data_IF_163764407313
#
_entry.id   IF_163764407313
#
_cell.length_a   1.000
_cell.length_b   1.000
_cell.length_c   1.000
_cell.angle_alpha   90.00
_cell.angle_beta   90.00
_cell.angle_gamma   90.00
#
_symmetry.space_group_name_H-M   'P 1'
#
loop_
_entity.id
_entity.type
_entity.pdbx_description
1 polymer ?
#
# COMPACT_ATOMS: atom_id res chain seq x y z
N UNK A 1 -42.62 53.64 24.06
CA UNK A 1 -43.69 53.06 24.65
C UNK A 1 -44.41 53.63 23.58
N UNK A 2 -45.37 53.46 22.69
CA UNK A 2 -46.28 53.63 21.92
C UNK A 2 -45.40 54.41 20.21
N UNK A 3 -45.23 53.81 19.43
CA UNK A 3 -46.11 52.35 18.38
C UNK A 3 -46.70 53.58 17.14
N UNK A 4 -46.15 52.65 15.86
CA UNK A 4 -47.02 52.81 15.07
C UNK A 4 -46.53 53.81 13.71
N UNK A 5 -46.33 53.24 12.67
CA UNK A 5 -46.82 53.29 11.14
C UNK A 5 -46.74 54.80 10.66
N UNK A 6 -46.02 55.01 9.41
CA UNK A 6 -46.43 55.46 7.78
C UNK A 6 -46.13 53.85 6.81
N UNK A 7 -47.17 53.68 6.17
CA UNK A 7 -47.03 53.14 4.68
C UNK A 7 -47.49 54.36 4.13
N UNK A 8 -46.02 54.39 3.33
CA UNK A 8 -46.71 54.87 1.74
C UNK A 8 -45.99 54.57 0.81
N UNK A 9 -46.61 53.97 -0.52
CA UNK A 9 -46.43 53.31 -2.03
C UNK A 9 -45.35 52.85 -2.39
N UNK A 10 -45.33 51.41 -3.23
CA UNK A 10 -45.68 51.26 -4.73
C UNK A 10 -44.78 52.33 -5.86
N UNK A 11 -44.40 51.19 -6.17
CA UNK A 11 -43.29 51.53 -7.54
C UNK A 11 -43.49 49.86 -8.21
N UNK A 12 -44.43 49.84 -9.12
CA UNK A 12 -44.54 48.68 -9.79
C UNK A 12 -43.41 49.04 -11.09
N UNK A 13 -42.34 48.25 -11.65
CA UNK A 13 -41.74 47.98 -12.41
C UNK A 13 -41.38 46.57 -13.04
N UNK A 14 -42.17 45.83 -14.13
CA UNK A 14 -42.31 44.71 -14.46
C UNK A 14 -40.85 44.88 -14.92
N UNK A 15 -39.59 43.57 -15.09
CA UNK A 15 -39.08 43.52 -15.63
C UNK A 15 -39.11 41.80 -16.23
N UNK A 16 -39.54 41.32 -17.33
CA UNK A 16 -39.65 40.17 -17.86
C UNK A 16 -38.17 40.27 -18.40
N UNK A 17 -37.53 38.62 -17.63
CA UNK A 17 -36.50 38.45 -17.82
C UNK A 17 -36.31 36.83 -17.63
N UNK A 18 -36.41 36.60 -18.77
CA UNK A 18 -36.19 34.91 -19.42
C UNK A 18 -35.89 34.01 -18.21
N UNK A 19 -36.49 32.84 -17.82
CA UNK A 19 -36.00 31.76 -17.40
C UNK A 19 -35.28 31.06 -17.83
N UNK A 20 -34.20 31.17 -17.69
CA UNK A 20 -32.91 30.37 -18.19
C UNK A 20 -33.11 28.97 -17.23
N UNK A 21 -33.41 27.96 -17.94
CA UNK A 21 -33.15 26.81 -17.44
C UNK A 21 -31.81 26.26 -17.34
N UNK A 22 -31.16 26.82 -15.91
CA UNK A 22 -30.07 26.20 -15.71
C UNK A 22 -30.12 24.75 -14.88
N UNK A 23 -30.12 23.66 -15.83
CA UNK A 23 -30.00 22.59 -15.10
C UNK A 23 -28.43 22.84 -14.29
N UNK A 24 -28.35 22.47 -13.12
CA UNK A 24 -27.26 22.58 -12.20
C UNK A 24 -26.46 20.90 -13.43
N UNK A 25 -25.02 21.50 -13.37
CA UNK A 25 -24.26 20.72 -14.38
C UNK A 25 -24.09 19.39 -12.68
N UNK A 26 -24.92 18.44 -12.62
CA UNK A 26 -24.83 17.47 -11.12
C UNK A 26 -22.84 17.21 -11.42
N UNK A 27 -22.29 18.27 -10.85
CA UNK A 27 -20.96 17.31 -10.52
C UNK A 27 -21.16 16.22 -9.73
N UNK A 28 -20.85 15.23 -10.75
CA UNK A 28 -20.52 13.43 -10.08
C UNK A 28 -18.99 13.75 -8.83
N UNK A 29 -19.81 13.69 -7.60
CA UNK A 29 -19.07 13.24 -6.71
C UNK A 29 -18.16 12.19 -7.12
N UNK A 30 -17.18 11.96 -7.76
CA UNK A 30 -16.33 10.45 -7.90
C UNK A 30 -16.29 9.92 -6.71
N UNK A 31 -17.64 8.82 -6.78
CA UNK A 31 -17.40 7.98 -5.46
C UNK A 31 -15.86 7.24 -5.27
N UNK A 32 -16.23 6.68 -4.61
CA UNK A 32 -14.47 6.23 -4.42
C UNK A 32 -14.85 4.54 -4.75
N UNK A 33 -13.96 4.35 -6.26
CA UNK A 33 -13.88 2.64 -6.30
C UNK A 33 -12.63 1.88 -5.46
N UNK A 34 -13.73 0.95 -5.14
CA UNK A 34 -12.48 -0.46 -4.44
C UNK A 34 -11.73 -0.72 -5.33
N UNK A 35 -10.25 -1.02 -4.94
CA UNK A 35 -9.47 -1.29 -6.09
C UNK A 35 -9.08 -2.76 -5.23
N UNK A 36 -9.74 -3.61 -5.80
CA UNK A 36 -8.95 -5.07 -5.34
C UNK A 36 -8.13 -5.71 -6.36
N UNK A 37 -6.95 -6.41 -6.05
CA UNK A 37 -5.68 -6.91 -6.20
C UNK A 37 -4.31 -6.31 -5.80
N UNK A 38 -3.43 -6.60 -6.52
CA UNK A 38 -1.97 -6.55 -5.97
C UNK A 38 -1.33 -4.55 -6.37
N UNK A 39 -0.84 -4.36 -5.17
CA UNK A 39 -0.13 -3.17 -5.43
C UNK A 39 1.32 -3.42 -5.56
N UNK A 40 1.56 -4.16 -6.54
CA UNK A 40 2.65 -4.57 -6.79
C UNK A 40 4.07 -3.46 -6.36
N UNK A 41 4.86 -3.70 -5.50
CA UNK A 41 6.03 -2.58 -4.97
C UNK A 41 7.21 -2.72 -5.98
N UNK A 42 7.61 -1.62 -6.05
CA UNK A 42 8.79 -1.46 -6.75
C UNK A 42 9.93 -1.36 -5.55
N UNK A 43 11.09 -1.76 -5.97
CA UNK A 43 12.14 -2.30 -5.03
C UNK A 43 12.86 -0.01 -4.93
N UNK A 44 13.03 -0.13 -3.63
CA UNK A 44 13.60 1.66 -3.07
C UNK A 44 15.21 1.26 -3.73
N UNK A 45 15.88 2.11 -4.42
CA UNK A 45 17.12 2.20 -4.59
C UNK A 45 17.08 3.80 -4.62
N UNK A 46 18.91 3.74 -3.71
CA UNK A 46 19.26 5.08 -3.59
C UNK A 46 20.37 5.27 -4.69
N UNK A 47 20.44 6.39 -5.32
CA UNK A 47 21.29 6.83 -6.15
C UNK A 47 21.37 8.37 -6.53
N UNK A 48 22.80 8.76 -6.38
CA UNK A 48 22.63 10.30 -6.30
C UNK A 48 22.22 11.09 -5.28
N UNK A 49 21.71 10.55 -3.84
CA UNK A 49 21.75 11.48 -2.96
C UNK A 49 20.01 11.06 -2.89
N UNK A 50 19.23 10.55 -4.20
CA UNK A 50 18.19 10.22 -4.28
C UNK A 50 17.47 9.23 -3.85
N UNK A 51 16.45 8.96 -3.53
CA UNK A 51 15.50 7.29 -3.07
C UNK A 51 14.54 7.79 -4.37
N UNK A 52 14.36 6.33 -4.89
CA UNK A 52 13.44 6.25 -6.25
C UNK A 52 12.87 4.69 -5.68
N UNK A 53 11.72 4.35 -5.97
CA UNK A 53 10.73 3.25 -5.63
C UNK A 53 10.26 3.18 -4.07
N UNK A 54 10.14 2.40 -3.13
CA UNK A 54 9.44 2.35 -1.56
C UNK A 54 10.55 2.38 -0.91
N UNK A 55 10.25 2.83 -0.15
CA UNK A 55 10.94 3.15 1.53
C UNK A 55 10.18 3.21 2.70
N UNK A 56 10.98 2.93 3.96
CA UNK A 56 10.32 3.59 5.14
C UNK A 56 11.36 4.13 6.25
N UNK A 57 10.38 5.43 6.64
CA UNK A 57 11.48 6.40 7.40
C UNK A 57 10.91 5.77 9.13
N UNK A 58 11.91 6.20 9.82
CA UNK A 58 10.69 6.16 11.27
C UNK A 58 11.32 7.80 12.04
N UNK A 59 10.14 8.39 12.16
CA UNK A 59 9.61 9.63 12.36
C UNK A 59 10.32 9.21 13.89
N UNK A 60 11.13 10.27 14.74
CA UNK A 60 11.49 10.34 16.51
C UNK A 60 10.08 10.83 16.89
N UNK A 61 10.18 10.80 18.05
CA UNK A 61 8.94 11.53 18.64
C UNK A 61 8.76 12.57 18.83
N UNK A 62 9.90 13.34 18.18
CA UNK A 62 9.59 14.81 18.46
C UNK A 62 9.60 15.33 16.89
N UNK A 63 9.71 14.43 16.17
CA UNK A 63 9.57 15.05 14.66
C UNK A 63 8.21 14.85 13.86
N UNK A 64 8.11 15.35 12.77
CA UNK A 64 6.94 15.41 11.90
C UNK A 64 7.41 14.61 10.45
N UNK A 65 6.45 14.54 9.74
CA UNK A 65 6.83 13.98 8.31
C UNK A 65 8.00 14.84 7.34
N UNK A 66 8.58 16.14 8.06
CA UNK A 66 9.95 16.31 7.50
C UNK A 66 11.02 15.85 8.89
N UNK A 67 10.72 15.44 9.64
CA UNK A 67 11.72 14.63 11.02
C UNK A 67 11.77 15.61 12.04
N UNK A 68 12.84 15.16 12.86
CA UNK A 68 13.85 13.98 12.69
C UNK A 68 13.42 12.96 12.59
N UNK A 69 14.56 12.18 11.73
CA UNK A 69 14.00 10.86 11.36
C UNK A 69 15.06 9.85 12.32
N UNK A 70 15.09 8.72 12.91
CA UNK A 70 15.80 7.85 13.49
C UNK A 70 16.80 7.61 12.42
N UNK A 71 18.12 7.29 12.22
CA UNK A 71 19.13 6.63 11.55
C UNK A 71 18.73 4.87 11.62
N UNK A 72 19.11 4.57 10.39
CA UNK A 72 19.13 3.39 10.29
C UNK A 72 20.85 2.93 9.85
N UNK A 73 21.51 2.50 10.75
CA UNK A 73 23.09 1.77 10.49
C UNK A 73 23.11 0.67 9.69
N UNK A 74 21.94 -0.21 9.31
CA UNK A 74 21.46 -1.19 8.60
C UNK A 74 21.52 -0.50 7.10
N UNK A 75 20.73 0.85 6.89
CA UNK A 75 20.72 1.33 5.36
C UNK A 75 21.83 1.42 4.35
N UNK A 76 21.76 0.95 3.22
CA UNK A 76 23.09 1.04 1.98
C UNK A 76 22.94 2.48 1.87
N UNK A 77 21.95 3.58 1.99
CA UNK A 77 22.18 4.19 1.46
C UNK A 77 22.37 5.39 1.88
N UNK A 78 23.25 7.01 1.09
CA UNK A 78 23.87 7.77 1.88
C UNK A 78 22.98 8.92 2.72
N UNK A 79 21.64 8.77 2.83
CA UNK A 79 20.86 9.14 3.57
C UNK A 79 20.65 7.62 4.97
N UNK A 80 21.13 7.70 5.72
CA UNK A 80 20.75 6.43 6.58
C UNK A 80 19.23 6.72 7.00
N UNK A 81 18.87 7.58 7.16
CA UNK A 81 17.66 7.80 7.92
C UNK A 81 16.15 6.95 6.59
N UNK A 82 16.81 6.58 5.73
CA UNK A 82 15.81 5.70 4.05
C UNK A 82 16.15 4.49 4.69
N UNK A 83 15.46 3.79 4.65
CA UNK A 83 15.05 2.24 4.61
C UNK A 83 14.87 1.92 3.17
N UNK A 84 15.07 1.40 2.14
CA UNK A 84 14.72 0.47 1.09
C UNK A 84 14.06 -0.14 1.30
N UNK A 85 12.93 -0.49 0.69
CA UNK A 85 11.82 -1.76 0.65
C UNK A 85 12.36 -2.36 -0.76
N UNK A 86 11.72 -3.93 -0.74
CA UNK A 86 11.83 -4.51 -1.79
C UNK A 86 10.12 -5.49 -1.58
N UNK A 87 10.13 -5.96 -3.01
CA UNK A 87 8.61 -6.33 -3.04
C UNK A 87 8.94 -7.87 -2.28
N UNK A 88 7.50 -8.26 -1.24
CA UNK A 88 7.86 -9.38 -0.40
C UNK A 88 7.66 -10.82 -1.52
N UNK A 89 7.04 -11.69 -0.72
CA UNK A 89 7.01 -13.07 -0.79
C UNK A 89 5.76 -12.94 -2.23
N UNK A 90 4.51 -12.42 -2.23
CA UNK A 90 3.54 -11.83 -2.71
C UNK A 90 3.70 -10.98 -3.44
N UNK A 91 4.80 -10.05 -3.63
CA UNK A 91 5.06 -9.19 -4.78
C UNK A 91 4.82 -7.75 -4.59
N UNK A 92 3.69 -7.29 -3.47
CA UNK A 92 3.66 -6.21 -2.49
C UNK A 92 2.15 -6.48 -1.49
N UNK A 93 1.56 -5.21 -1.66
CA UNK A 93 0.69 -4.87 -1.05
C UNK A 93 -0.79 -5.67 -1.72
N UNK A 94 -1.61 -6.53 -1.16
CA UNK A 94 -2.95 -7.43 -1.79
C UNK A 94 -4.17 -6.42 -1.04
N UNK A 95 -4.76 -5.66 -2.15
CA UNK A 95 -6.02 -4.90 -1.38
C UNK A 95 -6.94 -6.17 -1.80
N UNK A 96 -8.00 -5.86 -1.14
CA UNK A 96 -9.03 -6.86 -0.74
C UNK A 96 -8.65 -8.23 0.04
N UNK A 97 -7.31 -8.23 0.50
CA UNK A 97 -7.50 -9.60 1.12
C UNK A 97 -5.85 -9.52 2.19
N UNK A 98 -6.30 -10.54 3.04
CA UNK A 98 -5.16 -10.45 4.27
C UNK A 98 -3.84 -11.48 3.58
N UNK A 99 -2.76 -10.82 4.25
CA UNK A 99 -1.50 -11.70 3.48
C UNK A 99 -0.94 -11.71 5.03
N UNK A 100 -1.06 -12.69 5.65
CA UNK A 100 -1.32 -12.66 7.58
C UNK A 100 0.33 -13.45 7.45
N UNK A 101 1.37 -12.92 8.66
CA UNK A 101 2.43 -13.53 8.98
C UNK A 101 2.31 -14.73 9.30
N UNK A 102 3.48 -15.76 8.87
CA UNK A 102 3.03 -16.93 9.27
C UNK A 102 3.21 -17.89 10.96
N UNK A 103 2.62 -18.80 11.02
CA UNK A 103 2.41 -18.72 12.68
C UNK A 103 3.80 -18.71 13.63
N UNK A 104 4.99 -19.08 12.86
CA UNK A 104 6.14 -18.32 13.31
C UNK A 104 6.75 -17.78 12.26
N UNK A 105 6.51 -16.43 13.30
CA UNK A 105 6.89 -15.20 12.60
C UNK A 105 8.34 -14.91 12.48
N UNK A 106 9.31 -15.47 13.77
CA UNK A 106 10.35 -15.09 14.22
C UNK A 106 11.55 -16.28 13.89
N UNK A 107 13.13 -16.41 13.66
CA UNK A 107 14.25 -16.97 14.53
C UNK A 107 14.22 -17.00 15.43
N UNK A 108 15.24 -17.41 16.17
CA UNK A 108 15.90 -17.89 17.54
C UNK A 108 16.28 -16.14 17.62
N UNK A 109 16.90 -15.28 17.43
CA UNK A 109 17.50 -14.12 16.46
C UNK A 109 16.51 -12.66 16.99
N UNK A 110 14.53 -12.94 16.80
CA UNK A 110 13.90 -11.98 16.45
C UNK A 110 14.03 -11.70 15.18
N UNK A 111 14.63 -11.85 14.10
CA UNK A 111 13.94 -11.47 13.12
C UNK A 111 13.11 -11.99 12.30
N UNK A 112 12.55 -11.29 11.64
CA UNK A 112 11.24 -12.07 10.76
C UNK A 112 11.52 -12.46 9.94
N UNK A 113 10.87 -13.81 10.17
CA UNK A 113 10.91 -14.83 8.74
C UNK A 113 10.46 -14.95 7.91
N UNK A 114 9.46 -14.14 7.09
CA UNK A 114 8.53 -14.00 6.30
C UNK A 114 7.96 -12.27 6.36
N UNK A 115 8.29 -11.89 4.67
CA UNK A 115 7.95 -10.88 4.80
C UNK A 115 6.84 -10.74 3.22
N UNK A 116 5.46 -11.09 3.67
CA UNK A 116 4.50 -11.53 2.82
C UNK A 116 4.27 -10.10 1.56
N UNK A 117 4.07 -8.81 2.35
CA UNK A 117 4.34 -7.78 1.51
C UNK A 117 5.43 -6.91 1.05
N UNK A 118 6.48 -6.78 1.89
CA UNK A 118 7.67 -6.43 1.85
C UNK A 118 8.56 -7.58 2.45
N UNK A 119 9.72 -7.53 1.43
CA UNK A 119 11.00 -8.63 2.32
C UNK A 119 11.35 -7.95 3.39
N UNK A 120 11.93 -9.31 4.34
CA UNK A 120 12.40 -8.63 5.38
C UNK A 120 13.91 -7.70 5.49
N UNK A 121 13.68 -6.69 5.86
CA UNK A 121 15.31 -5.68 5.44
C UNK A 121 15.52 -5.34 7.26
N UNK A 122 16.74 -5.18 7.26
CA UNK A 122 17.40 -4.59 8.77
C UNK A 122 17.55 -3.57 8.92
N UNK A 123 16.29 -3.43 10.55
CA UNK A 123 16.75 -2.46 10.92
C UNK A 123 17.39 -2.49 12.37
N UNK A 124 18.85 -1.30 12.54
CA UNK A 124 19.38 -1.56 13.72
C UNK A 124 19.78 -3.49 14.36
N UNK A 125 20.03 -4.46 12.86
CA UNK A 125 20.85 -5.68 13.08
C UNK A 125 19.68 -6.38 13.29
N UNK A 126 18.50 -6.26 13.17
CA UNK A 126 17.24 -7.42 12.88
C UNK A 126 16.81 -6.99 11.83
N UNK A 127 15.92 -8.22 11.34
CA UNK A 127 15.21 -7.71 10.58
C UNK A 127 13.45 -8.16 10.11
N UNK A 128 13.15 -6.33 10.34
CA UNK A 128 11.41 -6.41 10.35
C UNK A 128 10.70 -6.38 9.01
N UNK A 129 9.52 -7.52 8.89
CA UNK A 129 8.91 -7.19 7.52
C UNK A 129 7.30 -7.07 8.09
N UNK A 130 6.58 -6.55 6.79
CA UNK A 130 5.41 -6.05 6.61
C UNK A 130 4.05 -6.87 6.60
N UNK A 131 3.14 -7.43 7.33
CA UNK A 131 2.30 -8.43 6.68
C UNK A 131 0.61 -7.75 7.56
N UNK A 132 -0.13 -8.00 6.47
CA UNK A 132 -1.48 -7.55 6.55
C UNK A 132 -2.63 -9.00 7.49
N UNK A 133 -2.68 -8.26 8.59
CA UNK A 133 -3.33 -9.47 10.16
C UNK A 133 -4.86 -9.12 10.24
N UNK A 134 -5.99 -10.18 10.54
CA UNK A 134 -7.17 -9.88 10.96
C UNK A 134 -7.37 -9.34 12.31
N UNK A 135 -6.09 -9.81 12.90
CA UNK A 135 -6.26 -9.47 14.22
C UNK A 135 -5.05 -8.59 14.38
N UNK A 136 -4.90 -7.80 15.00
CA UNK A 136 -4.09 -6.53 15.62
C UNK A 136 -3.34 -7.50 16.69
N UNK A 137 -2.30 -8.16 16.64
CA UNK A 137 -1.45 -8.73 17.68
C UNK A 137 -1.40 -8.14 19.17
N UNK A 138 -0.72 -6.54 18.63
CA UNK A 138 -0.45 -6.03 19.95
C UNK A 138 -1.90 -5.80 20.61
N UNK A 139 -3.16 -5.09 20.01
CA UNK A 139 -4.48 -4.74 21.12
C UNK A 139 -5.17 -5.98 20.84
N UNK A 140 -4.90 -6.81 20.42
CA UNK A 140 -6.18 -8.35 20.14
C UNK A 140 -7.50 -7.62 19.72
N UNK A 141 -7.81 -6.91 19.03
CA UNK A 141 -8.72 -6.01 18.26
C UNK A 141 -8.46 -6.30 16.80
N UNK A 142 -9.87 -6.69 16.20
CA UNK A 142 -10.09 -7.23 14.75
C UNK A 142 -10.11 -6.13 14.21
N UNK A 143 -8.69 -6.13 12.94
CA UNK A 143 -8.77 -4.87 11.91
C UNK A 143 -9.62 -5.45 10.60
N UNK A 144 -9.60 -4.30 9.78
CA UNK A 144 -10.19 -4.52 8.13
C UNK A 144 -8.92 -4.88 7.48
N UNK A 145 -9.34 -5.69 6.01
CA UNK A 145 -8.71 -6.51 5.07
C UNK A 145 -8.28 -5.39 4.40
N UNK A 146 -6.93 -5.31 4.43
CA UNK A 146 -6.49 -4.06 3.46
C UNK A 146 -7.18 -3.22 2.34
N UNK A 147 -7.82 -1.79 2.20
CA UNK A 147 -8.24 -1.59 0.73
C UNK A 147 -8.15 -0.49 0.86
N UNK A 148 -7.52 -0.27 -1.04
CA UNK A 148 -7.51 1.02 -1.48
C UNK A 148 -8.50 1.35 -2.27
N UNK A 149 -8.76 2.19 -2.45
CA UNK A 149 -9.80 3.51 -3.31
C UNK A 149 -9.69 4.08 -4.28
N UNK A 150 -9.87 3.99 -5.05
CA UNK A 150 -9.64 5.71 -6.44
C UNK A 150 -11.07 6.49 -6.71
N UNK A 151 -10.18 7.82 -6.38
CA UNK A 151 -11.39 9.06 -6.98
C UNK A 151 -10.68 9.85 -7.66
N UNK A 152 -11.60 9.48 -9.20
CA UNK A 152 -9.87 9.79 -10.48
C UNK A 152 -8.69 9.14 -10.27
N UNK A 153 -7.65 10.37 -10.04
CA UNK A 153 -6.32 9.94 -10.26
C UNK A 153 -6.01 9.77 -8.61
N UNK A 154 -6.69 10.11 -7.67
CA UNK A 154 -6.32 9.92 -5.56
C UNK A 154 -6.29 8.46 -5.38
N UNK A 155 -5.68 8.26 -4.58
CA UNK A 155 -5.71 6.98 -3.81
C UNK A 155 -6.07 7.34 -2.36
N UNK A 156 -6.68 6.48 -2.04
CA UNK A 156 -6.98 6.64 -0.26
C UNK A 156 -7.20 5.00 -0.20
N UNK A 157 -7.43 4.54 1.25
CA UNK A 157 -7.28 3.56 1.86
C UNK A 157 -7.43 3.17 3.08
N UNK A 158 -8.03 2.28 3.39
CA UNK A 158 -7.64 1.12 5.06
C UNK A 158 -6.45 0.36 5.32
N UNK A 159 -5.32 0.79 6.07
CA UNK A 159 -4.27 -0.03 6.33
C UNK A 159 -4.34 -0.61 7.19
N UNK A 160 -5.28 -0.85 8.16
CA UNK A 160 -5.40 -1.11 9.90
C UNK A 160 -4.43 -2.50 10.34
N UNK A 161 -4.88 -3.47 9.44
CA UNK A 161 -4.70 -4.83 9.30
C UNK A 161 -2.75 -4.67 8.88
N UNK A 162 -2.13 -3.67 8.43
CA UNK A 162 -0.98 -4.07 8.36
C UNK A 162 -0.38 -3.97 9.73
N UNK A 163 0.63 -4.90 10.09
CA UNK A 163 1.83 -4.53 10.88
C UNK A 163 2.87 -5.08 10.74
N UNK A 164 3.95 -4.56 11.41
CA UNK A 164 5.18 -5.21 11.25
C UNK A 164 5.76 -6.23 12.49
N UNK A 165 6.43 -7.17 12.06
CA UNK A 165 7.26 -7.86 12.87
C UNK A 165 8.73 -7.30 13.12
N UNK A 166 9.20 -7.08 14.06
CA UNK A 166 10.95 -6.59 14.23
C UNK A 166 10.85 -6.91 15.80
N UNK A 167 12.03 -7.88 16.19
CA UNK A 167 12.87 -8.79 17.31
C UNK A 167 11.89 -8.94 18.14
N UNK A 168 11.04 -9.68 17.79
CA UNK A 168 10.02 -10.45 18.97
C UNK A 168 8.84 -10.21 19.23
N UNK A 169 8.90 -8.81 18.32
CA UNK A 169 7.08 -8.29 18.65
C UNK A 169 6.81 -7.63 17.28
N UNK A 170 5.66 -7.43 17.39
CA UNK A 170 4.73 -6.90 16.60
C UNK A 170 3.43 -5.65 16.89
N UNK A 171 3.97 -4.31 16.04
CA UNK A 171 3.52 -3.19 15.92
C UNK A 171 2.88 -2.99 14.68
N UNK A 172 1.21 -2.32 14.78
CA UNK A 172 0.39 -2.20 14.23
C UNK A 172 0.90 -1.04 13.33
N UNK A 173 1.57 -0.93 12.19
CA UNK A 173 1.72 0.42 10.75
C UNK A 173 0.79 1.03 10.61
N UNK A 174 -0.68 0.38 10.56
CA UNK A 174 -1.18 0.72 9.66
C UNK A 174 -1.98 2.33 9.70
N UNK A 175 -2.95 2.43 9.04
CA UNK A 175 -3.46 3.86 9.18
C UNK A 175 -4.97 3.66 8.35
N UNK A 176 -5.86 3.58 9.30
CA UNK A 176 -6.01 4.40 10.60
C UNK A 176 -5.86 2.84 11.51
N UNK A 177 -5.89 3.44 12.94
CA UNK A 177 -5.86 2.44 13.75
C UNK A 177 -7.24 1.45 13.35
N UNK A 178 -6.80 -0.42 14.13
CA UNK A 178 -8.40 -0.94 14.16
C UNK A 178 -9.13 0.15 14.91
N UNK A 179 -10.53 -0.13 14.21
CA UNK A 179 -11.63 1.36 15.09
C UNK A 179 -11.62 2.03 14.28
N UNK A 180 -10.55 2.43 13.90
CA UNK A 180 -10.98 3.66 12.33
C UNK A 180 -10.00 4.85 13.11
N UNK A 181 -9.40 4.66 14.51
CA UNK A 181 -9.07 6.13 14.89
C UNK A 181 -7.80 6.37 14.41
N UNK A 182 -7.20 7.50 14.39
CA UNK A 182 -5.47 8.37 13.77
C UNK A 182 -4.97 9.03 15.34
N UNK A 183 -4.32 8.25 15.84
CA UNK A 183 -3.88 8.79 17.20
C UNK A 183 -2.43 9.34 16.88
N UNK A 184 -2.30 10.35 17.07
CA UNK A 184 -1.34 11.40 17.68
C UNK A 184 -0.92 11.89 16.10
N UNK A 185 0.59 11.15 15.53
CA UNK A 185 1.46 11.61 14.29
C UNK A 185 0.56 10.77 12.80
N UNK A 186 -0.05 9.70 13.58
CA UNK A 186 -1.07 8.55 12.51
C UNK A 186 -1.53 9.58 11.08
N UNK A 187 -1.97 9.25 10.13
CA UNK A 187 -2.43 9.90 8.92
C UNK A 187 -2.80 8.90 8.08
N UNK A 188 -4.13 9.06 7.69
CA UNK A 188 -4.57 8.18 6.64
C UNK A 188 -3.45 8.03 5.69
N UNK A 189 -3.37 7.02 4.34
CA UNK A 189 -2.89 6.73 3.73
C UNK A 189 -3.44 7.38 2.23
N UNK A 190 -2.66 8.23 2.05
CA UNK A 190 -3.09 9.22 0.46
C UNK A 190 -2.37 8.95 -0.61
N UNK A 191 -2.70 9.34 -2.00
CA UNK A 191 -1.62 9.05 -2.48
C UNK A 191 -2.28 9.28 -3.87
N UNK A 192 -1.63 8.95 -5.01
CA UNK A 192 -2.38 9.42 -6.94
C UNK A 192 -1.70 7.29 -7.47
N UNK A 193 -2.90 7.21 -8.31
CA UNK A 193 -3.03 6.89 -9.80
C UNK A 193 -2.74 7.08 -10.90
N UNK A 194 -1.87 6.44 -11.84
CA UNK A 194 -2.08 6.92 -13.12
C UNK A 194 -3.08 5.76 -13.73
N UNK A 195 -4.36 5.47 -13.87
CA UNK A 195 -5.36 4.57 -14.62
C UNK A 195 -5.10 4.20 -15.72
N UNK A 196 -3.96 4.56 -16.56
CA UNK A 196 -3.35 3.94 -18.17
C UNK A 196 -2.56 3.14 -17.99
N UNK A 197 -1.69 3.47 -16.46
CA UNK A 197 -0.70 2.76 -16.73
C UNK A 197 -0.70 1.90 -15.42
N UNK A 198 -1.39 1.76 -14.22
CA UNK A 198 -1.33 1.45 -13.11
C UNK A 198 0.06 1.62 -12.42
N UNK A 199 0.62 2.78 -12.72
CA UNK A 199 1.58 3.36 -11.73
C UNK A 199 1.11 3.96 -10.82
N UNK A 200 1.41 3.90 -9.75
CA UNK A 200 0.71 4.29 -8.46
C UNK A 200 1.84 4.47 -6.88
N UNK A 201 1.69 5.58 -6.43
CA UNK A 201 2.57 6.28 -5.42
C UNK A 201 1.42 6.44 -4.07
N UNK A 202 1.54 5.87 -2.79
CA UNK A 202 0.79 5.88 -2.12
C UNK A 202 2.15 6.27 -0.45
N UNK A 203 1.33 7.35 0.35
CA UNK A 203 2.30 7.47 1.90
C UNK A 203 0.96 7.36 2.66
N UNK A 204 1.71 6.92 3.87
CA UNK A 204 0.75 7.24 5.17
C UNK A 204 1.60 7.76 6.45
N UNK A 205 1.36 7.53 7.51
CA UNK A 205 2.33 7.64 8.73
C UNK A 205 1.57 6.72 9.60
N UNK A 206 2.04 6.18 10.72
CA UNK A 206 1.09 5.21 11.48
C UNK A 206 2.18 5.77 13.01
N UNK A 207 1.76 6.15 14.25
CA UNK A 207 2.27 5.90 15.29
C UNK A 207 2.47 4.91 16.11
N UNK A 208 3.00 4.26 16.62
CA UNK A 208 3.16 3.28 17.64
C UNK A 208 2.35 3.18 19.11
N UNK A 209 1.47 2.79 19.46
CA UNK A 209 0.61 3.26 20.08
C UNK A 209 1.28 2.27 21.46
N UNK A 210 1.51 2.68 22.97
CA UNK A 210 2.12 1.90 23.25
C UNK A 210 2.93 0.84 23.22
N UNK A 211 3.75 0.08 24.05
CA UNK A 211 5.24 -0.90 24.07
C UNK A 211 6.41 0.35 24.48
N UNK A 212 7.33 -0.38 23.58
CA UNK A 212 9.05 0.49 24.12
C UNK A 212 9.20 0.99 22.93
N UNK A 213 8.46 0.95 22.02
CA UNK A 213 8.75 2.22 21.22
C UNK A 213 7.47 3.55 20.93
N UNK A 214 6.88 3.34 21.97
CA UNK A 214 5.45 4.34 21.69
C UNK A 214 5.62 5.57 21.27
N UNK A 215 5.14 6.26 20.83
CA UNK A 215 5.40 7.43 20.01
C UNK A 215 6.01 8.03 18.87
N UNK A 216 7.15 6.36 18.60
CA UNK A 216 7.66 6.38 17.35
C UNK A 216 6.83 6.62 16.47
N UNK A 217 6.89 7.04 15.02
CA UNK A 217 5.84 6.92 13.89
C UNK A 217 6.69 6.42 12.59
N UNK A 218 6.14 5.63 11.93
CA UNK A 218 6.63 4.97 11.02
C UNK A 218 5.76 5.65 9.65
N UNK A 219 7.15 6.74 8.55
CA UNK A 219 6.78 6.91 7.63
C UNK A 219 6.90 5.75 6.31
N UNK A 220 5.51 5.81 5.50
CA UNK A 220 5.71 4.51 4.75
C UNK A 220 5.62 5.58 3.13
N UNK A 221 6.24 5.07 2.35
CA UNK A 221 5.88 5.40 0.55
C UNK A 221 6.26 4.34 -0.14
N UNK A 222 4.90 4.13 -0.58
CA UNK A 222 5.07 2.51 -1.50
C UNK A 222 4.95 3.00 -2.93
N UNK A 223 5.34 2.80 -3.71
CA UNK A 223 5.15 3.01 -5.31
C UNK A 223 5.52 1.87 -6.53
N UNK A 224 5.27 1.92 -7.40
CA UNK A 224 5.13 0.74 -8.08
C UNK A 224 4.06 1.01 -9.30
N UNK A 225 2.91 -0.75 -9.05
CA UNK A 225 2.41 -0.82 -10.58
C UNK A 225 0.86 -1.41 -10.19
N UNK A 226 -0.01 -1.21 -10.12
CA UNK A 226 -1.18 -1.66 -9.50
C UNK A 226 -2.05 -3.17 -10.34
N UNK A 227 -2.03 -4.11 -10.03
CA UNK A 227 -2.45 -5.01 -10.98
C UNK A 227 -3.51 -5.80 -10.65
N UNK A 228 -4.94 -5.24 -11.35
CA UNK A 228 -5.98 -5.78 -10.75
C UNK A 228 -6.95 -5.91 -11.93
N UNK A 229 -8.15 -6.58 -11.82
CA UNK A 229 -8.76 -7.03 -12.45
C UNK A 229 -10.42 -6.45 -13.24
N UNK A 230 -9.83 -4.97 -13.54
CA UNK A 230 -10.91 -4.27 -13.88
C UNK A 230 -10.17 -3.00 -14.15
N UNK A 231 -9.71 -2.54 -15.56
CA UNK A 231 -9.17 -1.60 -16.02
C UNK A 231 -9.91 -0.42 -15.49
N UNK A 232 -9.24 0.87 -14.97
CA UNK A 232 -9.75 2.19 -14.39
C UNK A 232 -10.21 2.80 -15.37
N UNK A 233 -10.77 2.57 -16.17
CA UNK A 233 -11.23 3.05 -17.44
C UNK A 233 -12.43 3.78 -17.52
N UNK A 234 -12.39 5.74 -17.15
CA UNK A 234 -13.42 6.18 -16.94
C UNK A 234 -14.20 6.05 -18.32
N UNK A 235 -15.73 5.92 -17.75
CA UNK A 235 -16.33 5.57 -18.85
C UNK A 235 -16.61 6.31 -19.95
N UNK A 236 -16.24 5.38 -21.28
CA UNK A 236 -16.41 6.43 -22.67
C UNK A 236 -17.86 6.82 -22.56
N UNK A 237 -18.03 8.21 -23.15
CA UNK A 237 -19.26 8.41 -23.46
C UNK A 237 -20.32 7.91 -24.09
N UNK A 238 -21.47 7.30 -23.74
CA UNK A 238 -22.22 6.27 -24.25
C UNK A 238 -23.06 7.39 -25.17
N UNK A 239 -22.37 6.82 -27.07
CA UNK A 239 -23.12 7.31 -27.76
C UNK A 239 -24.48 6.76 -27.78
N UNK A 240 -25.77 7.53 -28.09
CA UNK A 240 -27.12 7.04 -28.28
C UNK A 240 -27.28 5.63 -29.16
N UNK A 241 -27.09 4.69 -28.44
CA UNK A 241 -27.99 3.36 -29.40
C UNK A 241 -28.61 3.34 -30.53
N UNK A 242 -28.70 3.37 -31.50
CA UNK A 242 -29.83 3.25 -33.17
C UNK A 242 -30.23 2.16 -32.79
N UNK A 243 -31.84 2.21 -32.24
CA UNK A 243 -32.35 1.10 -32.26
C UNK A 243 -32.29 0.11 -33.56
N UNK A 244 -31.69 -1.37 -33.51
CA UNK A 244 -32.19 -2.14 -34.51
C UNK A 244 -33.54 -2.32 -34.80
N UNK A 245 -33.84 -3.15 -36.02
CA UNK A 245 -35.18 -3.28 -36.27
C UNK A 245 -35.49 -4.55 -35.73
N UNK A 246 -36.52 -5.25 -34.92
CA UNK A 246 -37.04 -6.77 -34.62
C UNK A 246 -36.63 -7.37 -35.81
N UNK A 247 -36.13 -8.84 -35.14
CA UNK A 247 -35.97 -9.92 -35.66
C UNK A 247 -37.43 -10.47 -36.00
N UNK A 248 -37.44 -10.88 -37.12
CA UNK A 248 -39.10 -11.91 -37.74
C UNK A 248 -38.93 -13.42 -36.93
N UNK A 249 -40.01 -14.07 -36.28
CA UNK A 249 -39.49 -14.86 -35.79
C UNK A 249 -39.66 -16.17 -36.43
N UNK A 250 -38.26 -17.22 -36.18
CA UNK A 250 -38.84 -18.54 -36.91
C UNK A 250 -39.86 -19.77 -36.24
N UNK A 251 -40.50 -20.35 -36.87
CA UNK A 251 -41.48 -21.55 -36.38
C UNK A 251 -40.89 -22.40 -35.57
N UNK A 252 -41.55 -23.13 -34.46
CA UNK A 252 -40.95 -23.88 -33.77
C UNK A 252 -41.31 -25.39 -34.41
N UNK A 253 -40.50 -26.51 -34.56
CA UNK A 253 -40.49 -27.78 -34.78
C UNK A 253 -40.39 -28.60 -33.14
N UNK A 254 -41.45 -29.45 -33.47
CA UNK A 254 -42.09 -30.66 -32.98
C UNK A 254 -41.10 -31.80 -32.52
N UNK A 255 -41.14 -32.53 -31.64
CA UNK A 255 -40.65 -33.91 -31.22
C UNK A 255 -40.83 -35.11 -31.71
N UNK A 256 -40.25 -36.43 -32.38
CA UNK A 256 -39.87 -36.82 -32.53
C UNK A 256 -39.29 -37.85 -33.25
N UNK A 257 -38.14 -38.20 -33.69
CA UNK A 257 -37.68 -39.47 -34.08
C UNK A 257 -36.40 -39.68 -33.79
N UNK A 258 -36.09 -41.19 -33.35
CA UNK A 258 -34.55 -41.78 -32.71
C UNK A 258 -33.29 -41.91 -33.30
N UNK A 259 -32.50 -40.89 -32.83
CA UNK A 259 -31.11 -41.45 -34.31
C UNK A 259 -30.22 -42.33 -33.56
N UNK A 260 -29.44 -43.14 -34.26
CA UNK A 260 -28.75 -44.66 -33.75
C UNK A 260 -27.46 -44.36 -34.07
N UNK A 261 -26.70 -45.32 -32.74
CA UNK A 261 -25.83 -45.36 -32.31
C UNK A 261 -24.56 -45.57 -33.30
N UNK A 262 -23.43 -44.61 -32.79
CA UNK A 262 -21.90 -45.27 -32.77
C UNK A 262 -20.93 -44.96 -34.12
N UNK A 263 -20.06 -45.15 -34.18
CA UNK A 263 -19.01 -45.86 -33.31
C UNK A 263 -17.62 -45.21 -32.77
N UNK A 264 -17.11 -45.86 -31.74
CA UNK A 264 -15.81 -45.40 -30.76
C UNK A 264 -14.20 -45.01 -31.72
N UNK A 265 -13.88 -44.45 -31.51
CA UNK A 265 -12.00 -43.97 -31.90
C UNK A 265 -11.00 -44.20 -30.64
N UNK A 266 -10.08 -44.96 -31.33
CA UNK A 266 -8.91 -45.45 -30.38
C UNK A 266 -7.82 -44.48 -30.02
N UNK A 267 -7.07 -45.02 -29.10
CA UNK A 267 -6.00 -44.90 -28.83
C UNK A 267 -5.37 -43.53 -28.28
N UNK A 268 -4.75 -43.60 -27.17
CA UNK A 268 -3.90 -42.76 -26.67
C UNK A 268 -2.25 -43.89 -26.55
N UNK A 269 -1.38 -42.83 -26.91
CA UNK A 269 0.37 -43.41 -25.82
C UNK A 269 1.30 -42.71 -25.28
N UNK A 270 1.08 -43.57 -24.36
CA UNK A 270 2.52 -42.64 -23.29
C UNK A 270 3.24 -44.53 -23.14
N UNK A 271 4.56 -44.30 -22.63
CA UNK A 271 5.80 -43.72 -22.86
C UNK A 271 6.72 -44.69 -22.88
N UNK A 272 8.24 -44.22 -23.54
CA UNK A 272 9.69 -44.44 -23.12
C UNK A 272 10.46 -44.80 -24.00
N UNK A 273 11.91 -44.68 -23.85
CA UNK A 273 13.01 -44.45 -22.28
C UNK A 273 14.30 -43.53 -22.33
N UNK A 274 14.82 -43.04 -21.69
CA UNK A 274 15.75 -42.09 -21.47
C UNK A 274 16.86 -42.65 -22.19
N UNK A 275 17.97 -41.67 -22.83
CA UNK A 275 19.43 -41.76 -22.79
C UNK A 275 19.60 -40.00 -22.03
N UNK A 276 20.91 -40.76 -21.21
CA UNK A 276 21.70 -39.63 -20.21
C UNK A 276 22.58 -39.04 -22.16
N UNK A 277 22.77 -37.37 -21.71
CA UNK A 277 23.94 -37.36 -21.67
C UNK A 277 24.58 -35.86 -20.95
N UNK A 278 25.58 -35.84 -20.58
CA UNK A 278 26.19 -34.80 -19.98
C UNK A 278 27.30 -33.99 -21.08
N UNK A 279 26.96 -32.47 -20.94
CA UNK A 279 27.50 -31.71 -22.00
C UNK A 279 27.49 -30.15 -21.47
N UNK A 280 28.26 -29.49 -20.37
CA UNK A 280 28.54 -27.60 -20.55
C UNK A 280 29.14 -27.74 -21.68
N UNK A 281 28.32 -26.65 -22.32
CA UNK A 281 29.33 -25.48 -22.88
C UNK A 281 29.36 -24.34 -22.65
N UNK A 282 30.21 -23.19 -22.06
CA UNK A 282 30.25 -21.55 -22.19
C UNK A 282 29.99 -20.83 -22.73
N UNK A 283 28.56 -20.15 -23.21
CA UNK A 283 29.08 -19.12 -24.45
C UNK A 283 28.15 -18.14 -23.79
N UNK A 284 29.00 -16.59 -23.99
CA UNK A 284 28.44 -15.34 -23.52
C UNK A 284 27.52 -15.27 -24.96
N UNK A 285 26.72 -13.92 -24.15
CA UNK A 285 26.12 -13.26 -24.98
C UNK A 285 26.39 -11.63 -24.10
N UNK A 286 26.88 -10.65 -24.88
CA UNK A 286 26.88 -9.88 -25.63
C UNK A 286 26.25 -8.49 -24.57
N UNK A 287 26.64 -7.53 -24.84
CA UNK A 287 26.43 -6.23 -25.00
C UNK A 287 24.87 -5.71 -25.60
N UNK A 288 23.82 -5.50 -25.43
CA UNK A 288 23.08 -4.59 -26.24
C UNK A 288 23.27 -3.61 -25.16
N UNK A 289 23.44 -2.44 -26.18
CA UNK A 289 23.06 -1.15 -25.94
C UNK A 289 21.75 -0.80 -25.67
N UNK A 290 20.87 -0.30 -24.56
CA UNK A 290 19.77 0.30 -24.66
C UNK A 290 19.96 1.82 -24.39
N UNK A 291 18.81 2.14 -24.93
CA UNK A 291 19.11 3.76 -25.54
C UNK A 291 18.76 4.63 -23.88
N UNK A 292 18.78 5.43 -23.53
CA UNK A 292 18.28 6.13 -22.06
C UNK A 292 16.99 6.86 -22.40
N UNK A 293 16.47 7.07 -23.46
CA UNK A 293 15.53 7.82 -24.11
C UNK A 293 14.11 6.87 -23.92
N UNK A 294 13.49 6.87 -22.43
CA UNK A 294 11.76 6.13 -22.53
C UNK A 294 11.87 5.83 -21.04
N UNK A 295 12.34 6.58 -20.02
CA UNK A 295 11.31 6.80 -18.77
C UNK A 295 10.17 7.48 -18.68
N UNK A 296 9.00 6.93 -18.10
CA UNK A 296 7.68 6.71 -18.03
C UNK A 296 7.96 8.18 -16.85
N UNK A 297 7.00 9.55 -17.44
CA UNK A 297 7.31 10.21 -16.45
C UNK A 297 6.39 10.06 -14.88
N UNK A 298 5.27 9.26 -15.10
CA UNK A 298 4.68 8.65 -13.83
C UNK A 298 5.96 8.12 -12.92
N UNK A 299 6.66 7.02 -12.89
CA UNK A 299 7.94 6.72 -12.29
C UNK A 299 9.00 7.82 -11.99
N UNK A 300 9.06 8.81 -12.50
CA UNK A 300 10.22 10.18 -12.25
C UNK A 300 9.61 10.55 -11.12
N UNK A 301 9.77 10.35 -9.90
CA UNK A 301 10.37 11.62 -8.66
C UNK A 301 9.61 12.75 -8.11
N UNK A 302 8.69 12.70 -7.52
CA UNK A 302 8.75 13.66 -5.98
C UNK A 302 10.60 13.64 -5.54
N UNK A 303 11.77 14.43 -6.10
CA UNK A 303 12.61 14.52 -5.77
C UNK A 303 12.45 15.36 -5.11
N UNK A 304 12.90 15.11 -3.39
CA UNK A 304 12.61 15.73 -2.25
C UNK A 304 13.81 16.17 -1.95
N UNK A 305 13.88 17.38 -2.39
CA UNK A 305 15.16 17.80 -2.44
C UNK A 305 15.79 18.31 -1.03
N UNK A 306 15.94 17.74 -0.20
CA UNK A 306 16.58 18.12 1.50
C UNK A 306 17.72 18.69 1.44
N UNK A 307 17.71 19.39 2.22
CA UNK A 307 18.58 20.55 2.60
C UNK A 307 19.73 19.68 3.54
N UNK A 308 21.43 19.61 2.77
CA UNK A 308 22.38 18.68 3.55
C UNK A 308 22.24 19.73 5.24
N UNK A 309 22.09 18.90 6.02
CA UNK A 309 22.63 19.19 7.34
C UNK A 309 23.77 18.21 7.59
N UNK A 310 24.94 19.09 7.56
CA UNK A 310 26.15 18.52 8.14
C UNK A 310 26.25 18.02 9.33
N UNK A 311 26.52 16.63 9.60
CA UNK A 311 25.94 16.40 11.13
C UNK A 311 25.13 15.86 11.88
N UNK A 312 25.32 14.73 12.56
CA UNK A 312 24.36 14.70 13.19
C UNK A 312 25.09 14.91 14.75
N UNK A 313 23.93 15.88 15.64
CA UNK A 313 24.52 17.19 16.70
C UNK A 313 24.86 15.97 17.62
N UNK A 314 26.70 16.08 17.85
CA UNK A 314 27.21 15.51 19.03
C UNK A 314 26.44 14.84 19.91
N UNK A 315 25.54 15.36 20.63
CA UNK A 315 24.64 14.85 21.48
C UNK A 315 23.61 13.46 21.13
N UNK A 316 23.34 13.15 19.82
CA UNK A 316 22.43 12.23 19.90
C UNK A 316 23.04 10.95 19.92
N UNK A 317 24.44 10.90 19.35
CA UNK A 317 25.12 9.51 20.40
C UNK A 317 24.91 9.04 21.47
N UNK A 318 25.20 10.08 22.28
CA UNK A 318 25.33 9.10 23.95
C UNK A 318 23.79 9.33 24.28
N UNK A 319 22.70 9.96 23.89
CA UNK A 319 21.86 9.82 24.11
C UNK A 319 21.25 8.39 23.73
N UNK A 320 21.35 8.06 22.65
CA UNK A 320 20.94 6.74 21.76
C UNK A 320 21.59 5.47 22.59
N UNK A 321 23.11 5.54 23.40
CA UNK A 321 23.82 4.55 23.71
C UNK A 321 23.18 4.82 25.30
N UNK A 322 22.48 5.59 26.07
CA UNK A 322 21.94 6.26 27.53
C UNK A 322 20.91 5.13 27.20
N UNK A 323 19.70 5.59 25.75
CA UNK A 323 18.35 4.60 25.41
C UNK A 323 18.58 2.89 25.72
N UNK A 324 19.90 2.47 24.92
CA UNK A 324 20.07 1.01 24.79
C UNK A 324 20.20 0.30 26.52
N UNK A 325 21.36 1.01 26.73
CA UNK A 325 21.28 0.46 28.20
C UNK A 325 20.00 0.92 29.39
N UNK A 326 19.16 1.28 28.88
CA UNK A 326 18.06 1.52 29.84
C UNK A 326 16.77 0.60 29.42
N UNK A 327 17.09 0.02 27.69
CA UNK A 327 16.30 -0.75 27.41
C UNK A 327 17.01 -2.61 27.72
N UNK A 328 18.31 -2.56 28.04
CA UNK A 328 18.51 -3.75 29.21
C UNK A 328 18.45 -3.95 30.12
N UNK A 329 18.75 -3.00 30.65
CA UNK A 329 18.47 -2.80 32.19
C UNK A 329 16.87 -3.21 33.09
N UNK A 330 15.90 -2.68 31.80
CA UNK A 330 14.41 -2.98 31.98
C UNK A 330 14.52 -4.30 32.00
N UNK A 331 14.91 -4.71 30.44
CA UNK A 331 14.61 -6.33 30.64
C UNK A 331 15.14 -7.55 31.53
N UNK A 332 16.67 -7.40 32.22
CA UNK A 332 17.11 -7.90 33.15
C UNK A 332 15.79 -8.04 34.41
N UNK A 333 15.37 -6.50 34.48
CA UNK A 333 14.54 -6.11 35.71
C UNK A 333 13.35 -7.58 35.59
N UNK A 334 12.60 -7.21 34.63
CA UNK A 334 11.50 -8.01 34.34
C UNK A 334 11.83 -9.90 34.35
N UNK A 335 12.81 -9.95 33.97
CA UNK A 335 12.99 -11.07 34.44
C UNK A 335 13.15 -11.59 35.46
N UNK A 336 14.01 -10.88 36.70
CA UNK A 336 13.77 -11.10 38.02
C UNK A 336 12.74 -11.06 38.39
N UNK A 337 12.13 -10.36 38.43
CA UNK A 337 10.35 -9.89 38.91
C UNK A 337 9.65 -11.48 38.74
N UNK A 338 9.78 -11.97 37.08
CA UNK A 338 9.03 -12.70 36.52
C UNK A 338 9.63 -14.39 37.16
N UNK A 339 10.95 -14.39 37.71
CA UNK A 339 11.47 -15.33 38.17
C UNK A 339 10.54 -15.54 39.85
N UNK A 340 10.73 -14.36 40.35
CA UNK A 340 10.02 -14.31 42.23
C UNK A 340 8.92 -14.85 41.78
N UNK A 341 8.18 -15.10 41.08
CA UNK A 341 6.56 -15.61 40.81
C UNK A 341 6.27 -16.82 41.17
N UNK A 342 7.44 -17.69 40.57
CA UNK A 342 7.34 -19.42 40.50
C UNK A 342 8.07 -19.99 41.51
N UNK A 343 8.36 -19.39 42.54
CA UNK A 343 8.77 -20.07 43.82
C UNK A 343 7.43 -20.18 45.41
#
# INVERSE_FOLDING_TARGET
>A
MFALRHTFRLGIAAAMASAGLFLPATAHADDAVPLNGLFAVAPGTCSGGAVTGSFFRMILPAGDSNGPFLSNSDSGCSDQTVTPLAPGTDGGLVSGSYQPQPAQAFDATGNAISGSVTQPVRFYGVGFATATNQVDPQTGSSAAAPQLYATGNSLSGDLSSLGVTWNNQVFNQGAPKPGGDLPGKTRALSGSIDPATGSFVVEWTSQIVGGPFNNFTGLWHLAGQYRGGTSLQAPAPVAPAVQAPPALAAPAVAPGAPAPAAPVAPGAPQPSPAATAVATPVATPAQTNADPTNADPALTARTLELPRTDHPPRWAVPVLVLLGLFGVALFFNAERIAGKKKS
#
